data_IF_518710983805
#
_entry.id   IF_518710983805
#
_cell.length_a   1.000
_cell.length_b   1.000
_cell.length_c   1.000
_cell.angle_alpha   90.00
_cell.angle_beta   90.00
_cell.angle_gamma   90.00
#
_symmetry.space_group_name_H-M   'P 1'
#
loop_
_entity.id
_entity.type
_entity.pdbx_description
1 polymer ?
#
# COMPACT_ATOMS: atom_id res chain seq x y z
N UNK A 1 24.39 -43.57 4.68
CA UNK A 1 23.22 -42.27 3.86
C UNK A 1 22.21 -42.22 3.63
N UNK A 2 21.49 -41.05 4.84
CA UNK A 2 20.27 -41.00 4.69
C UNK A 2 19.36 -40.35 3.80
N UNK A 3 18.61 -41.24 3.16
CA UNK A 3 17.87 -40.49 1.81
C UNK A 3 16.72 -39.34 2.45
N UNK A 4 17.40 -38.56 1.41
CA UNK A 4 16.80 -37.44 1.41
C UNK A 4 15.26 -37.19 0.74
N UNK A 5 14.04 -37.28 2.18
CA UNK A 5 12.93 -37.24 1.71
C UNK A 5 12.65 -35.16 1.37
N UNK A 6 12.72 -35.37 0.30
CA UNK A 6 12.05 -34.18 -0.72
C UNK A 6 10.54 -33.73 -0.39
N UNK A 7 9.78 -33.56 0.47
CA UNK A 7 8.33 -33.38 0.63
C UNK A 7 8.11 -32.61 -0.61
N UNK A 8 7.41 -32.80 -1.73
CA UNK A 8 7.10 -31.44 -2.37
C UNK A 8 5.70 -31.11 -1.91
N UNK A 9 5.85 -29.57 -1.90
CA UNK A 9 4.90 -29.01 -0.63
C UNK A 9 4.22 -28.54 -2.00
N UNK A 10 2.83 -30.00 -2.32
CA UNK A 10 1.93 -29.24 -3.06
C UNK A 10 1.07 -28.02 -2.91
N UNK A 11 1.02 -27.26 -3.24
CA UNK A 11 0.30 -26.19 -2.39
C UNK A 11 -1.56 -26.70 -2.55
N UNK A 12 -1.69 -26.01 -1.50
CA UNK A 12 -2.86 -27.31 -0.97
C UNK A 12 -4.00 -25.97 -1.32
N UNK A 13 -4.83 -26.12 -2.75
CA UNK A 13 -5.51 -24.88 -2.84
C UNK A 13 -6.71 -24.81 -2.53
N UNK A 14 -7.44 -25.56 -0.92
CA UNK A 14 -8.21 -25.53 0.27
C UNK A 14 -7.40 -24.26 1.07
N UNK A 15 -5.91 -24.35 1.47
CA UNK A 15 -5.16 -23.14 1.93
C UNK A 15 -4.94 -22.47 1.38
N UNK A 16 -4.96 -22.02 0.32
CA UNK A 16 -5.17 -20.58 -0.55
C UNK A 16 -6.24 -20.12 -0.83
N UNK A 17 -7.41 -20.89 -0.64
CA UNK A 17 -8.41 -20.19 -0.41
C UNK A 17 -9.27 -20.14 1.07
N UNK A 18 -8.64 -20.45 1.72
CA UNK A 18 -8.85 -20.30 3.16
C UNK A 18 -7.73 -18.73 3.44
N UNK A 19 -7.37 -18.18 2.88
CA UNK A 19 -6.15 -17.16 2.81
C UNK A 19 -6.47 -16.24 2.33
N UNK A 20 -7.28 -16.31 1.05
CA UNK A 20 -8.10 -15.39 0.24
C UNK A 20 -9.35 -15.05 0.93
N UNK A 21 -10.23 -15.90 1.51
CA UNK A 21 -11.01 -15.72 2.14
C UNK A 21 -10.73 -14.66 3.39
N UNK A 22 -9.83 -14.86 4.45
CA UNK A 22 -9.39 -14.26 5.36
C UNK A 22 -9.07 -12.77 4.70
N UNK A 23 -8.55 -12.54 3.59
CA UNK A 23 -8.01 -11.45 2.78
C UNK A 23 -9.11 -10.37 2.80
N UNK A 24 -10.59 -11.12 1.88
CA UNK A 24 -11.73 -11.02 1.85
C UNK A 24 -12.21 -10.36 2.70
N UNK A 25 -12.53 -10.28 3.62
CA UNK A 25 -13.01 -10.68 4.78
C UNK A 25 -12.51 -9.61 5.77
N UNK A 26 -11.35 -9.51 5.53
CA UNK A 26 -10.47 -7.92 6.20
C UNK A 26 -11.48 -7.01 5.30
N UNK A 27 -12.32 -6.05 6.15
CA UNK A 27 -12.81 -4.73 5.74
C UNK A 27 -11.57 -4.58 5.37
N UNK A 28 -11.35 -3.85 4.52
CA UNK A 28 -10.15 -2.85 3.71
C UNK A 28 -10.93 -1.80 4.87
N UNK A 29 -10.03 -0.69 6.06
CA UNK A 29 -10.24 0.27 6.19
C UNK A 29 -10.63 1.40 5.27
N UNK A 30 -12.01 1.43 5.61
CA UNK A 30 -12.44 2.62 4.83
C UNK A 30 -10.71 3.37 4.50
N UNK A 31 -10.70 3.87 3.15
CA UNK A 31 -9.45 5.28 3.32
C UNK A 31 -10.18 6.51 3.98
N UNK A 32 -9.42 6.16 5.34
CA UNK A 32 -9.70 7.23 6.07
C UNK A 32 -9.85 8.64 5.36
N UNK A 33 -10.60 9.38 5.14
CA UNK A 33 -10.97 10.64 4.72
C UNK A 33 -10.67 11.65 5.25
N UNK A 34 -9.30 11.60 5.62
CA UNK A 34 -8.26 12.80 6.82
C UNK A 34 -7.16 12.98 5.79
N UNK A 35 -6.70 14.25 6.09
CA UNK A 35 -5.54 14.37 4.92
C UNK A 35 -4.61 14.06 5.35
N UNK A 36 -3.65 13.69 4.71
CA UNK A 36 -2.50 12.57 4.56
C UNK A 36 -1.11 13.06 4.07
N UNK A 37 -0.44 13.20 5.13
CA UNK A 37 0.94 14.22 5.23
C UNK A 37 2.38 13.39 4.57
N UNK A 38 3.16 14.02 4.45
CA UNK A 38 4.87 13.75 3.81
C UNK A 38 5.66 14.70 4.38
N UNK A 39 6.92 14.27 5.19
CA UNK A 39 7.77 14.86 5.58
C UNK A 39 9.19 14.59 4.97
N UNK A 40 9.62 15.44 3.68
CA UNK A 40 10.94 14.78 2.76
C UNK A 40 11.57 14.67 3.47
N UNK A 41 12.10 15.26 4.86
CA UNK A 41 13.17 15.18 5.45
C UNK A 41 13.25 13.93 5.99
N UNK A 42 12.34 13.28 6.68
CA UNK A 42 12.08 12.16 7.47
C UNK A 42 12.20 10.73 6.04
N UNK A 43 11.84 10.75 4.95
CA UNK A 43 10.77 10.26 4.15
C UNK A 43 9.74 9.41 4.30
N UNK A 44 8.70 10.00 5.57
CA UNK A 44 7.63 9.40 5.90
C UNK A 44 6.44 10.23 6.09
N UNK A 45 5.81 9.30 5.50
CA UNK A 45 4.26 9.69 4.99
C UNK A 45 2.92 9.15 6.20
N UNK A 46 1.92 9.57 6.96
CA UNK A 46 1.13 9.28 7.49
C UNK A 46 -0.21 9.77 7.04
N UNK A 47 -1.26 9.35 7.41
CA UNK A 47 -2.85 9.74 7.69
C UNK A 47 -3.15 9.81 8.82
N UNK A 48 -4.11 11.56 9.45
CA UNK A 48 -4.39 11.77 10.26
C UNK A 48 -4.96 13.01 10.43
N UNK A 49 -5.16 13.92 12.17
CA UNK A 49 -5.40 15.10 12.19
C UNK A 49 -4.28 16.12 12.28
N UNK A 50 -3.08 15.33 12.81
CA UNK A 50 -1.68 15.74 13.10
C UNK A 50 -0.71 15.86 11.90
N UNK A 51 -0.50 17.64 11.39
CA UNK A 51 0.69 18.30 10.25
C UNK A 51 2.00 17.78 10.52
N UNK A 52 1.95 17.41 12.16
CA UNK A 52 3.82 17.87 12.58
C UNK A 52 4.37 16.14 12.34
N UNK A 53 5.49 15.75 11.66
CA UNK A 53 6.03 14.76 11.87
C UNK A 53 6.31 14.46 13.02
N UNK A 54 5.93 13.06 13.61
CA UNK A 54 6.25 12.17 14.53
C UNK A 54 7.85 11.80 14.69
N UNK A 55 8.77 12.20 13.65
CA UNK A 55 10.33 11.51 14.49
C UNK A 55 11.01 13.06 14.11
N UNK A 56 10.33 14.10 13.64
CA UNK A 56 11.64 15.26 13.30
C UNK A 56 10.78 16.48 14.75
N UNK A 57 9.22 16.45 14.85
CA UNK A 57 8.80 17.30 15.49
C UNK A 57 8.49 18.82 14.35
N UNK A 58 8.85 18.04 13.27
CA UNK A 58 8.62 19.45 12.19
C UNK A 58 7.22 19.30 11.35
N UNK A 59 6.91 20.55 11.22
CA UNK A 59 5.12 20.22 10.27
C UNK A 59 6.08 20.00 9.00
N UNK A 60 4.19 18.83 8.41
CA UNK A 60 4.42 18.16 7.40
C UNK A 60 4.88 19.19 5.79
N UNK A 61 5.90 18.51 5.19
CA UNK A 61 6.25 19.53 4.06
C UNK A 61 4.91 19.45 3.03
N UNK A 62 4.31 18.28 2.74
CA UNK A 62 2.96 18.59 1.68
C UNK A 62 2.03 17.69 2.66
N UNK A 63 0.78 18.14 2.10
CA UNK A 63 -0.51 17.57 2.27
C UNK A 63 -1.00 17.25 1.53
N UNK A 64 -1.84 15.75 1.32
CA UNK A 64 -2.74 15.59 0.14
C UNK A 64 -4.05 14.91 0.60
N UNK A 65 -5.06 15.33 -0.16
CA UNK A 65 -6.35 14.57 0.01
C UNK A 65 -6.50 13.45 0.09
N UNK A 66 -5.83 12.76 -0.89
CA UNK A 66 -5.73 11.20 -0.78
C UNK A 66 -4.71 10.59 -0.08
N UNK A 67 -5.07 9.06 0.62
CA UNK A 67 -4.38 8.93 1.33
C UNK A 67 -3.06 7.97 0.64
N UNK A 68 -3.67 7.69 -0.84
CA UNK A 68 -2.20 6.94 -1.28
C UNK A 68 -1.14 8.05 -2.18
N UNK A 69 -1.44 9.31 -1.84
CA UNK A 69 -0.81 9.93 -3.03
C UNK A 69 0.57 10.32 -2.05
N UNK A 70 0.77 10.22 -0.76
CA UNK A 70 2.09 10.93 0.44
C UNK A 70 2.50 9.73 -0.20
N UNK A 71 2.09 8.29 0.51
CA UNK A 71 3.31 6.94 0.11
C UNK A 71 3.43 6.79 -1.24
N UNK A 72 2.94 7.80 -2.30
CA UNK A 72 3.20 6.99 -3.78
C UNK A 72 4.47 8.02 -4.28
N UNK A 73 3.96 9.03 -3.60
CA UNK A 73 5.54 10.51 -4.15
C UNK A 73 6.63 9.96 -3.28
N UNK A 74 6.56 9.39 -1.82
CA UNK A 74 7.79 9.30 -1.38
C UNK A 74 8.34 7.82 -2.39
N UNK A 75 7.39 6.90 -2.15
CA UNK A 75 8.31 5.80 -2.85
C UNK A 75 8.64 5.89 -4.08
N UNK A 76 8.07 6.87 -4.83
CA UNK A 76 8.60 7.69 -6.04
C UNK A 76 10.48 8.38 -5.45
N UNK A 77 9.78 9.14 -5.07
CA UNK A 77 11.57 10.23 -4.61
C UNK A 77 12.52 9.12 -3.60
N UNK A 78 12.14 7.53 -3.16
CA UNK A 78 13.18 7.09 -2.97
C UNK A 78 13.31 6.16 -3.77
N UNK A 79 13.27 6.49 -5.24
CA UNK A 79 13.12 5.51 -5.99
C UNK A 79 13.03 3.84 -6.08
N UNK A 80 11.98 3.76 -5.37
CA UNK A 80 10.79 2.73 -5.60
C UNK A 80 9.58 2.90 -6.77
N UNK A 81 9.98 2.61 -7.57
CA UNK A 81 8.49 3.02 -8.72
C UNK A 81 7.04 2.17 -8.60
N UNK A 82 6.28 2.47 -8.00
CA UNK A 82 5.22 1.69 -7.92
C UNK A 82 4.97 1.24 -9.17
N UNK A 83 4.62 -0.28 -9.43
CA UNK A 83 4.72 -0.73 -10.28
C UNK A 83 2.69 -0.34 -11.07
N UNK A 84 2.00 0.85 -11.32
CA UNK A 84 0.92 0.84 -11.69
C UNK A 84 0.48 -0.39 -12.59
N UNK A 85 -0.49 -0.90 -12.75
CA UNK A 85 -1.47 -1.85 -13.44
C UNK A 85 -2.49 -0.87 -14.04
N UNK A 86 -2.13 -0.01 -15.25
CA UNK A 86 -3.50 0.71 -15.57
C UNK A 86 -4.42 -0.77 -15.52
N UNK A 87 -5.73 -0.21 -14.79
CA UNK A 87 -6.90 -0.94 -15.38
C UNK A 87 -7.17 -0.42 -16.96
N UNK A 88 -7.42 -1.74 -17.66
CA UNK A 88 -7.88 -1.45 -18.85
C UNK A 88 -9.54 -1.16 -18.73
N UNK A 89 -10.32 -0.11 -18.66
CA UNK A 89 -11.85 0.08 -18.82
C UNK A 89 -12.35 1.51 -19.35
N UNK A 90 -11.25 2.98 -18.89
CA UNK A 90 -11.68 4.15 -19.29
C UNK A 90 -11.64 4.54 -20.72
N UNK A 91 -11.88 3.83 -21.59
CA UNK A 91 -11.95 4.86 -22.91
C UNK A 91 -13.20 4.58 -23.43
N UNK A 92 -14.16 5.23 -23.90
CA UNK A 92 -14.83 4.91 -25.06
C UNK A 92 -16.86 5.18 -24.03
N UNK A 93 -16.86 6.84 -23.85
CA UNK A 93 -18.58 6.76 -23.90
C UNK A 93 -18.29 8.56 -24.24
N UNK A 94 -18.23 8.61 -25.34
CA UNK A 94 -18.25 10.07 -26.23
C UNK A 94 -19.03 10.36 -27.36
N UNK A 95 -19.84 10.22 -27.64
CA UNK A 95 -20.51 10.36 -29.26
C UNK A 95 -21.83 10.32 -29.24
#
# INVERSE_FOLDING_TARGET
MPSQHATAHSPNPAAAARMRAIGLNRRRPAPSRGASFNCSRCSTSWAGAEADCFWCGLPATQEHSHPGTALQLLLIAVGRTPVFKPEPGQQEESR
#
